data_IF_666345713947
#
_entry.id   IF_666345713947
#
_cell.length_a   1.000
_cell.length_b   1.000
_cell.length_c   1.000
_cell.angle_alpha   90.00
_cell.angle_beta   90.00
_cell.angle_gamma   90.00
#
_symmetry.space_group_name_H-M   'P 1'
#
loop_
_entity.id
_entity.type
_entity.pdbx_description
1 polymer ?
#
# COMPACT_ATOMS: atom_id res chain seq x y z
N UNK A 1 30.09 -34.09 -34.12
CA UNK A 1 29.90 -34.80 -32.93
C UNK A 1 29.71 -33.10 -32.30
N UNK A 2 28.22 -32.65 -31.86
CA UNK A 2 27.80 -31.26 -32.01
C UNK A 2 26.78 -32.65 -30.50
N UNK A 3 27.19 -31.91 -29.35
CA UNK A 3 26.96 -32.84 -27.81
C UNK A 3 25.10 -32.39 -27.75
N UNK A 4 24.28 -33.70 -27.43
CA UNK A 4 23.03 -33.90 -27.29
C UNK A 4 23.01 -33.18 -25.87
N UNK A 5 22.70 -31.93 -26.02
CA UNK A 5 21.46 -31.29 -24.93
C UNK A 5 20.40 -31.99 -24.33
N UNK A 6 20.36 -32.58 -23.85
CA UNK A 6 19.30 -33.03 -22.88
C UNK A 6 19.04 -31.66 -21.92
N UNK A 7 18.59 -30.67 -22.17
CA UNK A 7 18.10 -30.05 -21.47
C UNK A 7 17.09 -30.16 -20.55
N UNK A 8 17.60 -30.98 -19.00
CA UNK A 8 16.59 -31.28 -18.21
C UNK A 8 15.11 -30.56 -17.85
N UNK A 9 14.11 -30.93 -18.24
CA UNK A 9 12.84 -30.59 -18.01
C UNK A 9 12.45 -29.48 -16.96
N UNK A 10 13.33 -30.10 -15.72
CA UNK A 10 13.58 -29.40 -14.46
C UNK A 10 14.38 -27.63 -14.73
N UNK A 11 15.28 -28.01 -15.71
CA UNK A 11 16.55 -26.55 -15.49
C UNK A 11 15.21 -25.57 -16.30
N UNK A 12 14.46 -25.74 -17.74
CA UNK A 12 13.60 -25.33 -18.73
C UNK A 12 12.45 -24.38 -17.95
N UNK A 13 11.98 -25.69 -16.63
CA UNK A 13 11.27 -24.94 -15.61
C UNK A 13 11.54 -24.09 -14.85
N UNK A 14 12.51 -23.84 -14.41
CA UNK A 14 13.42 -23.40 -13.68
C UNK A 14 13.51 -21.76 -14.13
N UNK A 15 14.18 -22.22 -15.35
CA UNK A 15 14.22 -20.75 -16.24
C UNK A 15 12.73 -20.02 -16.38
N UNK A 16 11.92 -20.38 -16.47
CA UNK A 16 10.66 -20.77 -16.77
C UNK A 16 10.16 -19.37 -15.46
N UNK A 17 10.20 -20.03 -14.30
CA UNK A 17 9.78 -19.64 -13.09
C UNK A 17 10.82 -18.09 -12.92
N UNK A 18 11.89 -18.25 -13.25
CA UNK A 18 12.91 -17.19 -12.78
C UNK A 18 12.78 -15.78 -13.82
N UNK A 19 11.70 -16.35 -14.55
CA UNK A 19 11.52 -15.05 -15.84
C UNK A 19 10.15 -14.15 -14.43
N UNK A 20 10.97 -12.88 -14.17
CA UNK A 20 10.30 -12.23 -13.06
C UNK A 20 8.79 -12.11 -12.80
N UNK A 21 8.45 -11.63 -14.05
CA UNK A 21 6.83 -11.57 -14.19
C UNK A 21 6.02 -12.89 -13.40
N UNK A 22 6.29 -13.94 -14.15
CA UNK A 22 5.71 -15.15 -13.62
C UNK A 22 5.61 -15.35 -12.14
N UNK A 23 6.76 -14.92 -11.36
CA UNK A 23 7.17 -14.91 -9.94
C UNK A 23 5.88 -14.12 -9.34
N UNK A 24 5.96 -12.61 -9.76
CA UNK A 24 5.27 -11.26 -9.04
C UNK A 24 3.93 -12.11 -9.59
N UNK A 25 2.78 -12.69 -11.02
CA UNK A 25 1.83 -12.61 -11.00
C UNK A 25 0.99 -14.33 -9.88
N UNK A 26 1.99 -15.06 -9.63
CA UNK A 26 1.59 -16.17 -8.96
C UNK A 26 1.83 -15.68 -7.24
N UNK A 27 2.39 -15.18 -7.23
CA UNK A 27 2.33 -14.27 -5.79
C UNK A 27 1.36 -13.16 -5.33
N UNK A 28 1.14 -12.90 -6.31
CA UNK A 28 -0.71 -11.64 -6.65
C UNK A 28 -1.70 -12.79 -6.84
N UNK A 29 -1.64 -13.97 -7.04
CA UNK A 29 -2.96 -14.95 -7.54
C UNK A 29 -2.90 -15.33 -5.99
N UNK A 30 -1.89 -16.13 -5.18
CA UNK A 30 -1.90 -16.43 -4.18
C UNK A 30 -2.36 -16.01 -3.05
N UNK A 31 -1.75 -14.70 -2.85
CA UNK A 31 -2.37 -13.90 -1.95
C UNK A 31 -3.79 -13.33 -2.24
N UNK A 32 -4.46 -12.91 -3.19
CA UNK A 32 -5.57 -12.73 -4.17
C UNK A 32 -6.56 -13.81 -3.44
N UNK A 33 -5.96 -15.01 -3.08
CA UNK A 33 -6.91 -16.21 -2.66
C UNK A 33 -6.92 -15.93 -1.67
N UNK A 34 -6.04 -16.30 -1.19
CA UNK A 34 -6.04 -16.38 0.44
C UNK A 34 -7.13 -14.62 1.08
N UNK A 35 -6.53 -14.05 0.63
CA UNK A 35 -7.16 -12.54 1.18
C UNK A 35 -9.02 -12.72 0.97
N UNK A 36 -9.30 -13.08 -0.56
CA UNK A 36 -10.39 -13.48 -0.96
C UNK A 36 -11.19 -14.13 -0.06
N UNK A 37 -10.94 -15.44 1.13
CA UNK A 37 -11.31 -16.17 2.00
C UNK A 37 -11.22 -15.18 3.46
N UNK A 38 -10.14 -14.30 3.54
CA UNK A 38 -10.93 -13.34 4.75
C UNK A 38 -11.95 -12.50 4.53
N UNK A 39 -12.10 -12.15 3.41
CA UNK A 39 -12.98 -11.38 2.88
C UNK A 39 -14.81 -12.24 3.18
N UNK A 40 -14.67 -13.25 2.79
CA UNK A 40 -15.41 -14.59 2.58
C UNK A 40 -16.10 -14.79 4.49
N UNK A 41 -14.97 -14.59 5.19
CA UNK A 41 -14.96 -14.86 6.63
C UNK A 41 -15.78 -14.21 7.51
N UNK A 42 -15.09 -12.91 7.27
CA UNK A 42 -15.64 -11.67 7.83
C UNK A 42 -17.12 -11.60 6.80
N UNK A 43 -17.86 -11.62 6.11
CA UNK A 43 -18.85 -11.43 5.49
C UNK A 43 -20.05 -12.58 6.20
N UNK A 44 -19.56 -13.85 6.34
CA UNK A 44 -20.64 -15.01 6.18
C UNK A 44 -20.57 -15.41 7.68
N UNK A 45 -19.07 -14.96 8.39
CA UNK A 45 -19.31 -15.47 9.88
C UNK A 45 -18.96 -13.82 10.88
N UNK A 46 -18.97 -13.14 10.37
CA UNK A 46 -19.52 -11.76 11.36
C UNK A 46 -20.33 -10.78 10.75
N UNK A 47 -20.40 -10.09 9.80
CA UNK A 47 -21.43 -9.40 9.47
C UNK A 47 -22.86 -9.80 9.05
N UNK A 48 -22.67 -11.12 8.24
CA UNK A 48 -24.26 -11.88 8.18
C UNK A 48 -24.93 -11.60 9.11
N UNK A 49 -24.51 -12.80 10.71
CA UNK A 49 -24.82 -13.03 11.69
C UNK A 49 -25.20 -11.99 12.21
N UNK A 50 -23.92 -10.31 12.70
CA UNK A 50 -24.60 -9.43 13.31
C UNK A 50 -25.16 -8.47 12.51
N UNK A 51 -25.56 -8.08 11.22
CA UNK A 51 -26.43 -7.45 10.72
C UNK A 51 -27.48 -7.64 9.95
N UNK A 52 -27.17 -8.19 8.88
CA UNK A 52 -28.41 -9.41 8.10
C UNK A 52 -29.09 -10.06 8.60
N UNK A 53 -28.79 -11.22 9.52
CA UNK A 53 -29.59 -12.38 10.20
C UNK A 53 -30.74 -11.41 10.89
N UNK A 54 -30.52 -10.95 11.82
CA UNK A 54 -31.73 -9.82 12.41
C UNK A 54 -32.31 -8.75 11.32
N UNK A 55 -31.90 -8.54 10.47
CA UNK A 55 -32.61 -7.38 9.67
C UNK A 55 -33.77 -8.44 8.85
N UNK A 56 -33.11 -9.39 8.17
CA UNK A 56 -33.58 -10.19 7.30
C UNK A 56 -34.71 -11.33 8.43
N UNK A 57 -34.54 -11.56 9.44
CA UNK A 57 -35.88 -11.83 10.15
C UNK A 57 -36.81 -10.46 10.58
N UNK A 58 -36.35 -9.15 10.81
CA UNK A 58 -37.71 -8.05 10.54
C UNK A 58 -38.05 -7.81 9.64
N UNK A 59 -37.29 -8.53 8.14
CA UNK A 59 -38.46 -7.95 7.11
C UNK A 59 -39.34 -9.41 6.82
N UNK A 60 -39.04 -10.02 7.32
CA UNK A 60 -40.03 -11.49 7.00
C UNK A 60 -39.23 -11.66 5.94
N UNK A 61 -38.06 -11.64 5.89
CA UNK A 61 -37.62 -12.39 3.74
C UNK A 61 -36.72 -13.72 4.63
N UNK A 62 -37.15 -14.10 5.25
CA UNK A 62 -36.06 -15.71 5.68
C UNK A 62 -36.51 -16.65 4.66
N UNK A 63 -37.13 -16.64 3.90
CA UNK A 63 -37.57 -17.44 2.62
C UNK A 63 -37.36 -17.31 1.52
N UNK A 64 -36.95 -15.99 1.37
CA UNK A 64 -36.09 -15.69 -0.32
C UNK A 64 -35.46 -17.24 -0.78
N UNK A 65 -35.02 -17.78 -0.04
CA UNK A 65 -34.55 -19.15 -1.23
C UNK A 65 -35.19 -19.80 -1.64
N UNK A 66 -36.30 -20.10 -0.97
CA UNK A 66 -37.58 -20.85 -0.99
C UNK A 66 -38.26 -20.83 -2.18
N UNK A 67 -38.38 -19.24 -2.31
CA UNK A 67 -39.49 -18.81 -3.35
C UNK A 67 -39.29 -19.48 -4.97
N UNK A 68 -40.14 -19.84 -5.16
CA UNK A 68 -39.97 -21.11 -6.85
C UNK A 68 -41.16 -20.95 -6.98
N UNK A 69 -41.65 -20.04 -8.19
CA UNK A 69 -42.34 -20.37 -9.12
C UNK A 69 -42.42 -21.30 -10.52
N UNK A 70 -43.55 -22.44 -10.38
CA UNK A 70 -43.07 -23.17 -11.49
C UNK A 70 -41.89 -23.91 -11.70
N UNK A 71 -41.54 -24.14 -10.48
CA UNK A 71 -39.74 -24.93 -10.48
C UNK A 71 -38.65 -24.43 -10.91
N UNK A 72 -39.05 -22.88 -10.81
CA UNK A 72 -37.40 -21.95 -11.13
C UNK A 72 -37.10 -21.19 -10.06
N UNK A 73 -36.53 -21.98 -9.06
CA UNK A 73 -35.93 -21.37 -7.94
C UNK A 73 -34.96 -19.61 -7.65
N UNK A 74 -35.60 -18.83 -8.45
CA UNK A 74 -35.45 -17.44 -8.32
C UNK A 74 -35.05 -16.78 -7.21
N UNK A 75 -35.25 -17.38 -6.10
CA UNK A 75 -35.06 -17.17 -4.76
C UNK A 75 -33.79 -17.29 -4.15
N UNK A 76 -33.24 -18.33 -5.10
CA UNK A 76 -31.58 -18.72 -4.91
C UNK A 76 -30.45 -17.48 -5.84
N UNK A 77 -30.89 -17.08 -7.10
CA UNK A 77 -30.27 -16.36 -7.51
C UNK A 77 -30.21 -15.14 -6.87
N UNK A 78 -31.37 -14.18 -6.53
CA UNK A 78 -32.10 -13.31 -5.91
C UNK A 78 -30.73 -13.13 -4.57
N UNK A 79 -30.79 -13.89 -3.87
CA UNK A 79 -29.98 -14.39 -2.61
C UNK A 79 -28.63 -14.16 -2.87
N UNK A 80 -28.17 -14.73 -3.79
CA UNK A 80 -26.85 -14.57 -4.39
C UNK A 80 -26.46 -13.40 -4.70
N UNK A 81 -27.22 -12.22 -5.25
CA UNK A 81 -26.93 -10.99 -5.97
C UNK A 81 -27.07 -9.89 -4.28
N UNK A 82 -27.94 -10.72 -3.41
CA UNK A 82 -27.52 -10.00 -2.32
C UNK A 82 -26.58 -10.53 -1.65
N UNK A 83 -25.97 -11.28 -1.48
CA UNK A 83 -24.97 -11.66 -0.63
C UNK A 83 -23.36 -11.06 -1.58
N UNK A 84 -23.62 -10.99 -2.87
CA UNK A 84 -22.59 -10.36 -3.68
C UNK A 84 -22.70 -8.81 -3.16
N UNK A 85 -23.59 -7.94 -3.26
CA UNK A 85 -23.62 -6.56 -2.68
C UNK A 85 -23.45 -6.20 -1.47
N UNK A 86 -23.70 -7.40 -0.22
CA UNK A 86 -23.33 -7.29 1.01
C UNK A 86 -21.28 -7.53 0.99
N UNK A 87 -20.93 -8.64 0.27
CA UNK A 87 -19.80 -8.52 -0.15
C UNK A 87 -18.85 -7.28 -0.56
N UNK A 88 -19.53 -6.80 -1.33
CA UNK A 88 -18.73 -5.12 -2.48
C UNK A 88 -18.88 -4.42 -1.26
N UNK A 89 -20.02 -4.19 -0.19
CA UNK A 89 -20.29 -2.79 0.55
C UNK A 89 -19.31 -3.43 1.76
N UNK A 90 -18.81 -4.85 2.26
CA UNK A 90 -18.03 -4.64 3.06
C UNK A 90 -16.26 -4.82 2.80
N UNK A 91 -16.12 -5.07 1.46
CA UNK A 91 -14.70 -4.76 0.51
C UNK A 91 -14.61 -3.31 0.73
N UNK A 92 -15.76 -2.45 0.30
CA UNK A 92 -15.24 -1.15 0.21
C UNK A 92 -15.39 -0.69 1.51
N UNK A 93 -16.15 -0.99 2.38
CA UNK A 93 -15.54 -0.49 3.77
C UNK A 93 -14.19 -0.49 4.42
N UNK A 94 -13.69 -1.84 3.97
CA UNK A 94 -12.46 -2.58 4.85
C UNK A 94 -11.48 -1.36 3.64
N UNK A 95 -11.71 -1.14 2.32
CA UNK A 95 -10.82 -0.57 1.81
C UNK A 95 -10.58 0.99 2.08
N UNK A 96 -11.71 1.54 2.24
CA UNK A 96 -12.50 3.27 3.24
C UNK A 96 -11.06 2.90 4.24
N UNK A 97 -11.11 2.31 5.53
CA UNK A 97 -10.69 2.23 6.71
C UNK A 97 -9.00 2.29 6.07
N UNK A 98 -8.58 1.29 5.37
CA UNK A 98 -7.14 1.53 4.82
C UNK A 98 -6.73 2.34 4.45
N UNK A 99 -7.51 2.79 3.22
CA UNK A 99 -6.95 4.23 2.53
C UNK A 99 -7.02 5.43 4.02
N UNK A 100 -7.81 5.66 4.72
CA UNK A 100 -7.66 6.29 6.08
C UNK A 100 -6.46 6.41 6.97
N UNK A 101 -5.96 4.44 7.13
CA UNK A 101 -5.18 4.79 7.58
C UNK A 101 -3.86 5.03 7.55
N UNK A 102 -3.22 4.35 5.77
CA UNK A 102 -2.46 4.70 5.12
C UNK A 102 -2.11 6.28 4.35
N UNK A 103 -3.01 7.30 4.17
CA UNK A 103 -3.03 8.65 4.51
C UNK A 103 -2.38 9.22 5.38
N UNK A 104 -2.64 8.74 6.78
CA UNK A 104 -1.97 9.14 8.21
C UNK A 104 -0.88 8.74 8.26
N UNK A 105 -0.58 7.71 7.68
CA UNK A 105 0.77 6.73 8.21
C UNK A 105 2.06 7.68 6.97
N UNK A 106 1.74 7.93 5.81
CA UNK A 106 2.20 8.19 4.50
C UNK A 106 2.48 10.08 4.81
N UNK A 107 1.05 10.91 5.51
CA UNK A 107 1.58 12.01 5.39
C UNK A 107 2.28 12.22 6.98
N UNK A 108 2.12 11.56 7.81
CA UNK A 108 3.68 11.17 9.10
C UNK A 108 4.96 11.29 8.54
N UNK A 109 5.20 10.27 7.77
CA UNK A 109 5.94 9.86 7.19
C UNK A 109 6.61 11.49 5.86
N UNK A 110 6.15 11.81 5.53
CA UNK A 110 6.33 12.85 4.60
C UNK A 110 6.61 14.15 5.27
N UNK A 111 6.03 14.60 6.63
CA UNK A 111 6.45 15.33 7.19
C UNK A 111 7.58 15.39 7.61
N UNK A 112 7.84 14.07 8.99
CA UNK A 112 9.43 13.46 8.84
C UNK A 112 9.99 13.50 8.12
N UNK A 113 10.35 13.27 6.93
CA UNK A 113 11.16 13.52 5.65
C UNK A 113 11.46 15.49 5.63
N UNK A 114 10.09 15.58 5.91
CA UNK A 114 10.44 17.51 5.34
C UNK A 114 10.85 17.92 6.45
N UNK A 115 10.34 17.63 7.43
CA UNK A 115 11.42 17.66 9.27
C UNK A 115 12.58 17.61 9.31
N UNK A 116 12.83 16.36 8.51
CA UNK A 116 14.55 16.28 8.75
C UNK A 116 15.36 17.04 7.25
N UNK A 117 14.79 17.06 6.32
CA UNK A 117 15.42 17.98 5.13
C UNK A 117 15.33 19.59 5.50
N UNK A 118 14.81 20.05 6.39
CA UNK A 118 14.17 21.41 6.98
C UNK A 118 15.59 21.62 7.51
N UNK A 119 15.83 20.64 8.71
CA UNK A 119 16.72 20.84 9.46
C UNK A 119 18.40 20.30 8.91
N UNK A 120 18.46 19.84 8.12
CA UNK A 120 20.00 19.68 7.71
C UNK A 120 19.96 20.35 6.31
N UNK A 121 18.97 21.58 5.85
CA UNK A 121 18.96 22.90 5.01
C UNK A 121 19.20 24.21 5.60
N UNK A 122 19.06 23.90 7.06
CA UNK A 122 19.04 25.15 8.19
C UNK A 122 20.71 24.95 8.50
N UNK A 123 20.76 23.82 8.97
CA UNK A 123 22.04 23.26 9.40
C UNK A 123 23.16 23.68 8.48
N UNK A 124 23.09 23.40 7.04
CA UNK A 124 23.83 23.55 6.07
C UNK A 124 23.86 24.81 5.73
N UNK A 125 23.32 25.56 6.33
CA UNK A 125 22.91 27.02 5.95
C UNK A 125 23.72 28.29 6.84
N UNK A 126 23.70 27.38 8.24
CA UNK A 126 24.57 28.07 9.39
C UNK A 126 26.08 27.92 9.25
N UNK A 127 26.34 26.34 8.52
CA UNK A 127 27.63 26.18 8.09
C UNK A 127 28.46 27.25 7.65
N UNK A 128 27.31 27.44 6.19
CA UNK A 128 28.01 28.20 4.95
C UNK A 128 28.15 30.10 5.93
N UNK A 129 26.93 29.52 6.53
CA UNK A 129 27.33 31.58 7.10
C UNK A 129 28.31 31.78 7.86
N UNK A 130 28.82 30.55 8.78
CA UNK A 130 29.81 30.61 9.52
C UNK A 130 30.94 31.18 9.27
N UNK A 131 31.55 29.91 7.84
CA UNK A 131 32.21 30.39 6.60
C UNK A 131 32.65 31.65 6.24
N UNK A 132 31.50 32.17 5.82
CA UNK A 132 31.50 33.46 5.18
C UNK A 132 31.51 34.66 6.14
N UNK A 133 31.59 33.95 7.28
CA UNK A 133 32.04 35.36 8.64
C UNK A 133 33.49 34.96 8.87
N UNK A 134 34.04 33.95 8.79
CA UNK A 134 35.28 33.60 8.56
C UNK A 134 35.90 34.45 7.63
N UNK A 135 35.49 34.11 6.49
CA UNK A 135 36.38 34.65 5.39
C UNK A 135 36.36 36.03 5.34
N UNK A 136 35.54 36.37 5.41
CA UNK A 136 35.64 38.13 5.59
C UNK A 136 36.26 38.50 7.05
N UNK A 137 36.34 37.76 7.97
CA UNK A 137 37.44 38.08 9.06
C UNK A 137 38.54 38.34 8.77
N UNK A 138 39.67 37.06 7.97
CA UNK A 138 40.58 36.98 6.97
C UNK A 138 40.85 37.82 6.39
N UNK A 139 40.30 38.47 5.50
CA UNK A 139 40.04 39.38 4.40
C UNK A 139 40.20 40.87 5.18
N UNK A 140 39.67 41.16 6.59
CA UNK A 140 39.84 42.16 7.29
C UNK A 140 41.15 42.31 7.63
N UNK A 141 41.51 41.39 8.37
CA UNK A 141 42.77 41.19 9.06
C UNK A 141 43.90 41.13 7.69
N UNK A 142 43.70 40.91 6.70
CA UNK A 142 44.46 40.94 5.64
C UNK A 142 45.18 42.46 5.52
N UNK A 143 43.72 43.00 5.12
CA UNK A 143 43.90 44.18 5.01
C UNK A 143 44.47 45.41 6.17
N UNK A 144 43.77 44.76 7.15
CA UNK A 144 44.80 45.67 8.39
C UNK A 144 46.50 45.48 8.84
N UNK A 145 46.99 43.98 8.48
CA UNK A 145 48.05 44.06 8.36
C UNK A 145 48.72 44.82 7.27
N UNK A 146 48.54 44.77 5.70
CA UNK A 146 48.61 45.03 4.64
C UNK A 146 49.25 46.76 4.87
N UNK A 147 47.79 47.88 5.66
CA UNK A 147 47.93 48.85 5.22
C UNK A 147 48.81 49.26 6.79
N UNK A 148 49.28 48.78 7.81
CA UNK A 148 50.46 48.45 8.64
C UNK A 148 51.34 48.40 8.40
N UNK A 149 51.46 47.37 7.23
CA UNK A 149 53.04 47.57 6.34
C UNK A 149 53.49 48.28 5.51
N UNK A 150 52.67 49.40 5.14
CA UNK A 150 52.96 50.49 4.34
C UNK A 150 53.01 51.70 4.57
N UNK A 151 52.57 52.13 6.31
CA UNK A 151 52.48 52.99 6.73
C UNK A 151 53.69 53.17 7.97
N UNK A 152 54.99 52.03 7.60
CA UNK A 152 55.85 52.16 8.27
C UNK A 152 57.45 51.95 8.02
#
# INVERSE_FOLDING_TARGET
MTANRSRNFFADFRDFILRGNVIDLAVAVIIGGAFNGIINSLVEDIVTPAILSPAIKAAGVDKLSDLSISGIKYGLFLSSVINFLVIAFCLFFIIRIFEGVKQKLIRKEELALAEESAIEKEEAKEEILVQENLTKAIEALTEVINNKSINN
#
